data_IF_722584213035
#
_entry.id   IF_722584213035
#
_cell.length_a   1.000
_cell.length_b   1.000
_cell.length_c   1.000
_cell.angle_alpha   90.00
_cell.angle_beta   90.00
_cell.angle_gamma   90.00
#
_symmetry.space_group_name_H-M   'P 1'
#
loop_
_entity.id
_entity.type
_entity.pdbx_description
1 polymer ?
#
# COMPACT_ATOMS: atom_id res chain seq x y z
N UNK A 1 15.41 10.11 -0.42
CA UNK A 1 14.23 10.13 0.18
C UNK A 1 14.13 8.69 0.95
N UNK A 2 14.40 8.23 1.93
CA UNK A 2 14.56 7.10 2.74
C UNK A 2 13.03 6.78 2.78
N UNK A 3 12.88 5.81 2.09
CA UNK A 3 11.53 5.40 1.70
C UNK A 3 11.72 3.54 2.53
N UNK A 4 11.48 3.89 3.50
CA UNK A 4 11.53 2.65 4.27
C UNK A 4 10.44 1.67 4.38
N UNK A 5 10.54 1.12 3.71
CA UNK A 5 9.40 -0.02 3.31
C UNK A 5 8.62 -0.71 4.56
N UNK A 6 8.80 -0.79 5.54
CA UNK A 6 8.43 -1.18 6.76
C UNK A 6 7.25 0.07 7.23
N UNK A 7 8.07 1.13 6.73
CA UNK A 7 6.91 2.51 7.11
C UNK A 7 5.49 2.64 6.12
N UNK A 8 5.82 2.27 4.62
CA UNK A 8 5.06 2.43 3.61
C UNK A 8 4.37 1.30 3.52
N UNK A 9 4.61 0.33 4.55
CA UNK A 9 4.06 -0.82 4.81
C UNK A 9 3.02 -0.82 5.83
N UNK A 10 3.28 0.42 7.14
CA UNK A 10 2.61 0.52 8.35
C UNK A 10 3.08 -0.31 9.50
N UNK A 11 4.30 -0.79 9.01
CA UNK A 11 4.97 -1.64 9.93
C UNK A 11 6.09 -1.83 10.44
N UNK A 12 6.75 -1.84 11.65
CA UNK A 12 7.54 -2.13 12.18
C UNK A 12 8.62 -2.73 12.02
N UNK A 13 10.00 -2.31 12.12
CA UNK A 13 11.38 -3.58 11.75
C UNK A 13 11.26 -4.23 12.74
N UNK A 14 10.42 -4.66 13.54
CA UNK A 14 10.17 -6.01 14.29
C UNK A 14 8.87 -6.97 13.73
N UNK A 15 8.62 -6.78 12.35
CA UNK A 15 7.42 -6.96 11.97
C UNK A 15 7.58 -8.53 11.08
N UNK A 16 7.30 -9.42 11.39
CA UNK A 16 7.36 -11.14 11.00
C UNK A 16 7.19 -10.75 9.49
N UNK A 17 7.98 -11.87 8.56
CA UNK A 17 7.34 -11.98 7.59
C UNK A 17 5.87 -12.54 7.23
N UNK A 18 5.22 -13.00 7.70
CA UNK A 18 3.80 -13.10 7.71
C UNK A 18 3.12 -11.84 7.67
N UNK A 19 3.04 -11.26 8.75
CA UNK A 19 3.13 -9.63 8.92
C UNK A 19 3.36 -8.69 7.47
N UNK A 20 4.21 -9.01 7.46
CA UNK A 20 4.67 -7.94 5.97
C UNK A 20 3.95 -8.54 5.09
N UNK A 21 3.56 -9.66 4.69
CA UNK A 21 2.57 -10.16 3.68
C UNK A 21 1.41 -9.82 3.66
N UNK A 22 0.61 -9.70 4.85
CA UNK A 22 -0.77 -9.84 5.26
C UNK A 22 -0.66 -8.14 4.72
N UNK A 23 -0.04 -7.22 5.49
CA UNK A 23 0.15 -5.60 5.43
C UNK A 23 0.06 -5.07 3.96
N UNK A 24 1.00 -6.22 3.33
CA UNK A 24 1.16 -5.75 1.49
C UNK A 24 -0.20 -6.06 0.97
N UNK A 25 -0.84 -7.54 1.01
CA UNK A 25 -2.26 -7.86 0.68
C UNK A 25 -3.47 -6.71 0.91
N UNK A 26 -3.05 -6.37 2.10
CA UNK A 26 -4.32 -5.51 2.49
C UNK A 26 -4.13 -4.12 1.82
N UNK A 27 -2.85 -3.41 2.14
CA UNK A 27 -2.32 -1.82 1.54
C UNK A 27 -2.91 -2.55 -0.04
N UNK A 28 -2.22 -3.63 -1.00
CA UNK A 28 -2.63 -3.28 -2.00
C UNK A 28 -4.28 -3.93 -2.47
N UNK A 29 -5.18 -4.16 -2.11
CA UNK A 29 -6.30 -4.38 -1.90
C UNK A 29 -7.04 -2.60 -1.86
N UNK A 30 -6.40 -2.04 -0.97
CA UNK A 30 -7.07 -0.91 -0.51
C UNK A 30 -6.54 0.50 -1.26
N UNK A 31 -5.84 0.05 -2.25
CA UNK A 31 -5.63 0.70 -2.99
C UNK A 31 -5.76 0.22 -4.72
N UNK A 32 -6.03 -0.51 -5.18
CA UNK A 32 -6.51 -1.26 -6.21
C UNK A 32 -7.65 -0.26 -6.54
N UNK A 33 -7.44 0.26 -7.95
CA UNK A 33 -8.43 0.85 -8.48
C UNK A 33 -9.97 0.46 -9.22
N UNK A 34 -9.70 -1.04 -9.16
CA UNK A 34 -10.32 -1.65 -9.42
C UNK A 34 -11.52 -1.50 -8.22
N UNK A 35 -11.23 -1.28 -7.04
CA UNK A 35 -11.85 -1.89 -5.75
C UNK A 35 -12.36 -0.38 -5.29
N UNK A 36 -11.86 0.63 -5.96
CA UNK A 36 -12.19 2.13 -5.51
C UNK A 36 -12.21 2.87 -7.31
N UNK A 37 -13.38 2.36 -7.92
CA UNK A 37 -13.49 2.67 -9.34
C UNK A 37 -14.35 3.96 -9.02
N UNK A 38 -14.56 4.60 -8.31
CA UNK A 38 -15.13 5.82 -8.33
C UNK A 38 -14.52 7.22 -7.77
N UNK A 39 -13.28 6.83 -7.32
CA UNK A 39 -12.19 7.79 -6.71
C UNK A 39 -10.90 8.62 -7.95
N UNK A 40 -11.48 9.07 -8.84
CA UNK A 40 -11.09 10.23 -10.01
C UNK A 40 -9.93 10.83 -9.39
N UNK A 41 -9.82 10.61 -8.03
CA UNK A 41 -8.10 11.54 -7.59
C UNK A 41 -7.60 10.32 -7.56
N UNK A 42 -7.49 9.01 -7.61
CA UNK A 42 -6.38 7.75 -8.00
C UNK A 42 -6.05 7.74 -8.97
N UNK A 43 -6.96 7.95 -10.20
CA UNK A 43 -6.41 8.23 -11.30
C UNK A 43 -5.43 9.06 -11.94
N UNK A 44 -5.65 10.24 -11.28
CA UNK A 44 -4.95 10.79 -11.52
C UNK A 44 -3.61 11.08 -10.74
N UNK A 45 -3.70 10.42 -9.50
CA UNK A 45 -2.07 9.70 -8.82
C UNK A 45 -1.17 8.88 -9.42
N UNK A 46 -1.82 8.17 -9.88
CA UNK A 46 -1.23 6.69 -10.88
C UNK A 46 -0.82 7.04 -12.71
N UNK A 47 -1.02 8.20 -12.61
CA UNK A 47 -0.48 8.36 -14.17
C UNK A 47 0.22 9.43 -14.39
N UNK A 48 0.82 10.24 -13.17
CA UNK A 48 2.44 11.32 -12.96
C UNK A 48 3.33 10.88 -12.91
#
# INVERSE_FOLDING_TARGET
>A
MSTDPYKVLGLTKAATAADIKKAYRKLARSSHPDLHPDDKSAVARFKA
#
